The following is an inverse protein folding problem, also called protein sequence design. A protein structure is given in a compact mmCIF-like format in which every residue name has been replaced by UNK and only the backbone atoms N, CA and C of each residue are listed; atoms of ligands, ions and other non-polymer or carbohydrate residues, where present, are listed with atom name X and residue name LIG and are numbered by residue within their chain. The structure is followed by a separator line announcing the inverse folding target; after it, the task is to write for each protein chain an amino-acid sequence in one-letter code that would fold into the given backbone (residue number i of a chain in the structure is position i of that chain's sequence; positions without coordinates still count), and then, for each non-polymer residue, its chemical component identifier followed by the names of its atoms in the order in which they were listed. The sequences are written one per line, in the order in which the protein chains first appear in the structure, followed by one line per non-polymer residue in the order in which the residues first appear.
data_IF_264506109934
#
_entry.id   IF_264506109934
#
_cell.length_a   1.000
_cell.length_b   1.000
_cell.length_c   1.000
_cell.angle_alpha   90.00
_cell.angle_beta   90.00
_cell.angle_gamma   90.00
#
_symmetry.space_group_name_H-M   'P 1'
#
loop_
_entity.id
_entity.type
_entity.pdbx_description
1 polymer ?
#
# COMPACT_ATOMS: atom_id res chain seq x y z
N UNK A 1 -36.78 -5.20 -11.93
CA UNK A 1 -36.59 -5.47 -13.34
C UNK A 1 -35.25 -6.09 -13.14
N UNK A 2 -34.11 -5.27 -13.31
CA UNK A 2 -32.48 -5.71 -13.71
C UNK A 2 -32.23 -7.01 -12.18
N UNK A 3 -32.54 -6.53 -10.59
CA UNK A 3 -32.49 -7.47 -9.60
C UNK A 3 -33.15 -8.81 -9.77
N UNK A 4 -34.15 -8.45 -10.57
CA UNK A 4 -35.06 -9.89 -10.66
C UNK A 4 -35.23 -10.76 -11.52
N UNK A 5 -33.95 -10.30 -12.82
CA UNK A 5 -33.39 -11.24 -13.97
C UNK A 5 -31.99 -11.90 -13.34
N UNK A 6 -31.52 -11.19 -12.47
CA UNK A 6 -30.24 -11.43 -11.41
C UNK A 6 -30.74 -13.04 -10.52
N UNK A 7 -31.85 -12.90 -10.08
CA UNK A 7 -32.48 -13.97 -9.23
C UNK A 7 -32.56 -14.95 -9.78
N UNK A 8 -32.86 -15.20 -11.08
CA UNK A 8 -33.09 -15.97 -12.13
C UNK A 8 -31.90 -16.85 -12.52
N UNK A 9 -30.63 -16.42 -12.19
CA UNK A 9 -29.31 -16.80 -12.76
C UNK A 9 -29.27 -18.97 -12.49
N UNK A 10 -29.27 -18.94 -11.82
CA UNK A 10 -29.54 -20.40 -11.51
C UNK A 10 -29.97 -21.32 -12.43
N UNK A 11 -31.47 -20.70 -13.12
CA UNK A 11 -31.85 -21.79 -14.24
C UNK A 11 -31.46 -21.47 -15.46
N UNK A 12 -30.89 -20.72 -15.87
CA UNK A 12 -30.02 -20.07 -17.36
C UNK A 12 -28.72 -20.94 -17.96
N UNK A 13 -28.62 -21.22 -19.07
CA UNK A 13 -27.49 -21.07 -19.11
C UNK A 13 -26.42 -20.31 -19.16
N UNK A 14 -25.19 -20.96 -19.60
CA UNK A 14 -23.89 -20.12 -19.27
C UNK A 14 -23.89 -18.47 -20.18
N UNK A 15 -24.77 -18.53 -21.94
CA UNK A 15 -24.84 -17.80 -22.59
C UNK A 15 -25.78 -17.21 -22.11
N UNK A 16 -26.80 -17.03 -21.71
CA UNK A 16 -27.74 -16.40 -21.18
C UNK A 16 -27.81 -15.25 -19.69
N UNK A 17 -26.84 -16.69 -18.72
CA UNK A 17 -26.11 -16.03 -17.26
C UNK A 17 -25.11 -14.82 -17.80
N UNK A 18 -24.37 -14.73 -18.66
CA UNK A 18 -23.62 -13.69 -19.09
C UNK A 18 -24.48 -12.51 -19.77
N UNK A 19 -25.21 -12.39 -20.71
CA UNK A 19 -26.05 -11.26 -21.23
C UNK A 19 -26.90 -10.39 -20.23
N UNK A 20 -27.68 -11.54 -19.10
CA UNK A 20 -28.47 -10.97 -17.67
C UNK A 20 -26.89 -10.20 -16.94
N UNK A 21 -25.69 -10.41 -16.56
CA UNK A 21 -24.78 -10.01 -15.73
C UNK A 21 -23.96 -8.80 -16.53
N UNK A 22 -23.69 -9.09 -17.76
CA UNK A 22 -23.53 -7.66 -18.35
C UNK A 22 -24.43 -6.26 -18.45
N UNK A 23 -25.57 -7.06 -18.87
CA UNK A 23 -26.91 -5.83 -18.79
C UNK A 23 -26.68 -5.06 -17.61
N UNK A 24 -27.15 -5.90 -16.43
CA UNK A 24 -26.85 -5.53 -15.17
C UNK A 24 -25.49 -4.61 -14.64
N UNK A 25 -24.40 -5.16 -14.94
CA UNK A 25 -23.47 -4.21 -14.69
C UNK A 25 -23.21 -3.15 -15.71
N UNK A 26 -23.88 -2.94 -16.65
CA UNK A 26 -23.62 -1.56 -17.65
C UNK A 26 -24.67 -0.34 -16.88
N UNK A 27 -26.09 -1.14 -16.56
CA UNK A 27 -26.88 -0.30 -16.58
C UNK A 27 -26.43 0.33 -14.87
N UNK A 28 -25.68 -0.35 -13.96
CA UNK A 28 -25.33 -0.16 -12.44
C UNK A 28 -23.75 0.26 -12.41
N UNK A 29 -22.90 0.43 -13.33
CA UNK A 29 -21.69 0.30 -12.97
C UNK A 29 -21.03 1.87 -12.36
N UNK A 30 -21.87 3.07 -12.37
CA UNK A 30 -21.75 3.93 -11.52
C UNK A 30 -22.61 4.39 -9.93
N UNK A 31 -23.30 3.12 -10.14
CA UNK A 31 -24.13 3.17 -8.48
C UNK A 31 -23.26 3.03 -7.48
N UNK A 32 -23.75 3.38 -6.51
CA UNK A 32 -22.96 2.94 -5.39
C UNK A 32 -24.09 2.80 -4.13
N UNK A 33 -25.04 2.98 -4.59
CA UNK A 33 -26.37 2.91 -2.98
C UNK A 33 -27.58 2.52 -3.57
N UNK A 34 -28.00 1.36 -3.07
CA UNK A 34 -29.64 1.31 -3.61
C UNK A 34 -30.92 1.36 -2.59
N UNK A 35 -31.00 2.52 -2.24
CA UNK A 35 -32.01 2.82 -1.09
C UNK A 35 -33.37 1.93 -0.76
N UNK A 36 -33.73 1.64 -2.33
CA UNK A 36 -35.27 1.21 -1.98
C UNK A 36 -35.22 -0.41 -2.83
N UNK A 37 -34.24 -1.02 -2.64
CA UNK A 37 -33.75 -2.68 -2.97
C UNK A 37 -34.36 -3.35 -1.62
N UNK A 38 -35.22 -4.41 -1.96
CA UNK A 38 -35.61 -5.55 -0.95
C UNK A 38 -34.16 -6.27 -0.72
N UNK A 39 -34.18 -6.51 0.70
CA UNK A 39 -32.99 -7.43 1.60
C UNK A 39 -32.81 -8.85 0.81
N UNK A 40 -34.08 -9.22 0.94
CA UNK A 40 -34.42 -10.65 0.62
C UNK A 40 -33.81 -10.59 -0.82
N UNK A 41 -34.33 -9.79 -1.92
CA UNK A 41 -33.99 -9.61 -3.26
C UNK A 41 -32.58 -9.91 -3.65
N UNK A 42 -31.91 -9.11 -2.68
CA UNK A 42 -30.21 -8.70 -2.93
C UNK A 42 -29.61 -9.78 -2.31
N UNK A 43 -30.16 -10.53 -1.56
CA UNK A 43 -29.79 -11.71 -0.60
C UNK A 43 -29.93 -12.59 -1.59
N UNK A 44 -30.64 -13.08 -2.39
CA UNK A 44 -31.01 -14.17 -3.33
C UNK A 44 -30.13 -13.80 -4.75
N UNK A 45 -30.05 -12.44 -4.89
CA UNK A 45 -28.92 -12.34 -6.40
C UNK A 45 -27.75 -12.15 -6.22
N UNK A 46 -27.09 -12.32 -4.58
CA UNK A 46 -25.69 -12.50 -4.12
C UNK A 46 -25.40 -14.09 -4.04
N UNK A 47 -26.64 -14.81 -3.73
CA UNK A 47 -26.74 -16.30 -3.63
C UNK A 47 -26.66 -16.97 -4.68
N UNK A 48 -27.36 -16.62 -5.62
CA UNK A 48 -27.41 -17.00 -7.20
C UNK A 48 -26.18 -16.73 -7.84
N UNK A 49 -25.14 -15.39 -7.86
CA UNK A 49 -23.73 -15.23 -8.43
C UNK A 49 -22.91 -16.44 -7.36
N UNK A 50 -23.01 -16.27 -6.16
CA UNK A 50 -21.94 -16.96 -5.35
C UNK A 50 -22.31 -18.65 -6.17
N UNK A 51 -23.54 -19.07 -6.83
CA UNK A 51 -23.51 -20.82 -6.79
C UNK A 51 -23.05 -21.29 -8.27
N UNK A 52 -22.76 -19.97 -9.17
CA UNK A 52 -21.90 -19.82 -10.51
C UNK A 52 -20.63 -19.66 -10.09
N UNK A 53 -20.04 -18.45 -9.12
CA UNK A 53 -18.74 -18.63 -8.62
C UNK A 53 -17.95 -20.74 -8.26
N UNK A 54 -19.47 -20.96 -7.54
CA UNK A 54 -18.36 -21.95 -6.77
C UNK A 54 -18.60 -23.04 -8.47
N UNK A 55 -19.11 -23.43 -9.56
CA UNK A 55 -19.27 -24.50 -10.09
C UNK A 55 -17.19 -24.19 -11.04
N UNK A 56 -16.85 -25.33 -11.06
CA UNK A 56 -15.85 -26.03 -11.73
C UNK A 56 -15.44 -25.42 -12.83
N UNK A 57 -16.33 -24.87 -13.88
CA UNK A 57 -15.92 -25.06 -15.34
C UNK A 57 -16.86 -23.70 -15.66
N UNK A 58 -16.37 -22.96 -15.48
CA UNK A 58 -17.06 -21.57 -15.61
C UNK A 58 -15.83 -20.83 -16.72
N UNK A 59 -16.91 -20.71 -17.71
CA UNK A 59 -15.54 -19.60 -18.48
C UNK A 59 -15.51 -17.98 -18.34
N UNK A 60 -14.08 -17.72 -18.00
CA UNK A 60 -13.25 -16.38 -17.27
C UNK A 60 -14.37 -15.11 -17.76
N UNK A 61 -14.78 -14.99 -18.68
CA UNK A 61 -15.85 -14.13 -18.94
C UNK A 61 -17.18 -14.11 -18.11
N UNK A 62 -17.79 -15.28 -17.77
CA UNK A 62 -18.86 -15.20 -16.82
C UNK A 62 -18.74 -14.89 -15.35
N UNK A 63 -17.23 -15.65 -15.08
CA UNK A 63 -16.93 -15.53 -13.85
C UNK A 63 -16.38 -14.03 -13.23
N UNK A 64 -15.95 -12.89 -14.50
CA UNK A 64 -16.25 -11.84 -14.30
C UNK A 64 -17.14 -10.80 -14.06
N UNK A 65 -18.28 -11.20 -15.28
CA UNK A 65 -19.63 -10.54 -15.27
C UNK A 65 -19.95 -10.95 -14.31
N UNK A 66 -19.87 -12.54 -13.09
CA UNK A 66 -20.28 -12.44 -12.01
C UNK A 66 -20.01 -11.93 -10.82
N UNK A 67 -18.46 -11.48 -10.35
CA UNK A 67 -17.87 -10.64 -9.49
C UNK A 67 -17.92 -8.79 -9.84
N UNK A 68 -18.11 -8.77 -10.96
CA UNK A 68 -18.91 -7.20 -11.39
C UNK A 68 -19.76 -6.55 -10.62
N UNK A 69 -21.13 -7.78 -11.09
CA UNK A 69 -22.63 -7.69 -10.43
C UNK A 69 -22.07 -7.42 -8.65
N UNK A 70 -21.51 -8.78 -8.49
CA UNK A 70 -21.69 -8.72 -6.93
C UNK A 70 -20.33 -7.50 -6.42
N UNK A 71 -19.56 -7.14 -6.85
CA UNK A 71 -18.57 -5.81 -6.85
C UNK A 71 -19.84 -4.58 -6.47
N UNK A 72 -20.63 -4.87 -7.63
CA UNK A 72 -20.94 -3.58 -7.62
C UNK A 72 -22.47 -3.43 -6.48
N UNK A 73 -23.05 -4.57 -6.01
CA UNK A 73 -23.65 -4.71 -4.95
C UNK A 73 -23.17 -4.66 -3.78
N UNK A 74 -22.04 -4.80 -3.38
CA UNK A 74 -20.66 -4.67 -2.16
C UNK A 74 -21.31 -3.58 -2.05
N UNK A 75 -20.60 -2.21 -2.73
CA UNK A 75 -20.43 -1.05 -2.70
C UNK A 75 -21.24 -0.34 -1.57
N UNK A 76 -22.60 -1.16 -1.70
CA UNK A 76 -23.56 -0.70 -1.15
C UNK A 76 -23.87 -1.25 0.82
N UNK A 77 -23.06 -0.51 1.59
CA UNK A 77 -22.73 -0.74 3.13
C UNK A 77 -23.71 -0.92 3.84
N UNK A 78 -25.25 -0.94 3.06
CA UNK A 78 -26.69 -1.43 3.62
C UNK A 78 -26.44 -2.96 3.57
N UNK A 79 -26.73 -3.48 4.99
CA UNK A 79 -27.23 -4.54 5.17
C UNK A 79 -25.90 -5.68 4.26
N UNK A 80 -24.48 -5.16 4.41
CA UNK A 80 -23.82 -6.13 3.77
C UNK A 80 -23.11 -7.30 4.60
N UNK A 81 -23.29 -6.63 6.22
CA UNK A 81 -23.15 -8.01 7.03
C UNK A 81 -24.06 -9.49 6.75
N UNK A 82 -25.28 -9.32 6.80
CA UNK A 82 -26.15 -10.44 6.39
C UNK A 82 -25.83 -11.26 4.69
N UNK A 83 -24.77 -10.25 3.98
CA UNK A 83 -24.81 -11.01 2.84
C UNK A 83 -23.86 -11.16 2.75
N UNK A 84 -22.47 -11.25 3.71
CA UNK A 84 -21.53 -11.94 3.60
C UNK A 84 -21.00 -12.56 4.22
N UNK A 85 -21.64 -13.82 4.24
CA UNK A 85 -21.50 -15.37 5.45
C UNK A 85 -19.65 -15.68 5.14
N UNK A 86 -19.85 -16.90 5.37
CA UNK A 86 -18.21 -17.20 5.65
C UNK A 86 -18.19 -18.09 4.02
N UNK A 87 -19.31 -18.88 3.80
CA UNK A 87 -19.00 -19.33 2.31
C UNK A 87 -18.84 -18.53 1.08
N UNK A 88 -19.72 -17.23 1.39
CA UNK A 88 -19.44 -16.49 0.03
C UNK A 88 -17.78 -15.99 0.30
N UNK A 89 -17.12 -15.69 1.47
CA UNK A 89 -15.64 -15.43 1.77
C UNK A 89 -14.78 -16.25 1.22
N UNK A 90 -14.93 -17.39 1.85
CA UNK A 90 -14.33 -18.96 0.82
C UNK A 90 -14.44 -18.82 -0.54
N UNK A 91 -15.85 -18.73 -1.06
CA UNK A 91 -15.72 -18.64 -2.46
C UNK A 91 -15.06 -17.62 -3.24
N UNK A 92 -15.19 -16.36 -2.51
CA UNK A 92 -14.22 -14.78 -3.04
C UNK A 92 -12.63 -15.27 -3.06
N UNK A 93 -12.44 -15.59 -1.82
CA UNK A 93 -10.42 -16.12 -1.45
C UNK A 93 -10.44 -17.41 -2.78
N UNK A 94 -10.86 -18.26 -2.83
CA UNK A 94 -10.98 -19.49 -3.78
C UNK A 94 -10.83 -18.84 -5.30
N UNK A 95 -11.55 -18.02 -5.84
CA UNK A 95 -11.65 -17.40 -6.93
C UNK A 95 -10.69 -16.23 -6.79
N UNK A 96 -10.20 -16.19 -5.94
CA UNK A 96 -8.83 -15.06 -6.04
C UNK A 96 -7.84 -15.16 -5.90
N UNK A 97 -8.04 -17.00 -5.71
CA UNK A 97 -6.37 -18.00 -5.81
C UNK A 97 -5.73 -17.60 -4.59
N UNK A 98 -6.49 -17.17 -3.94
CA UNK A 98 -5.79 -16.27 -2.53
C UNK A 98 -5.67 -17.92 -1.39
N UNK A 99 -7.06 -18.89 -1.38
CA UNK A 99 -7.12 -19.72 -0.48
C UNK A 99 -5.50 -21.13 -1.54
N UNK A 100 -5.32 -20.79 -2.09
CA UNK A 100 -4.45 -21.87 -2.78
C UNK A 100 -2.88 -21.52 -2.12
N UNK A 101 -2.54 -19.84 -1.97
CA UNK A 101 -1.32 -19.92 -1.25
C UNK A 101 -0.94 -20.11 0.33
N UNK A 102 -2.68 -20.26 1.19
CA UNK A 102 -2.90 -19.93 2.33
C UNK A 102 -2.69 -21.94 2.79
N UNK A 103 -2.52 -22.55 1.76
CA UNK A 103 -2.42 -24.10 2.04
C UNK A 103 -1.21 -24.60 1.61
N UNK A 104 -0.18 -23.75 1.47
CA UNK A 104 1.23 -24.20 0.59
C UNK A 104 2.36 -23.80 2.11
N UNK A 105 3.20 -24.25 2.04
CA UNK A 105 4.23 -24.20 2.85
C UNK A 105 4.61 -23.11 3.36
N UNK A 106 4.54 -22.77 4.34
CA UNK A 106 5.10 -21.02 5.04
C UNK A 106 6.56 -20.87 5.12
N UNK A 107 7.40 -21.89 5.33
CA UNK A 107 8.69 -22.09 5.10
C UNK A 107 9.17 -22.55 3.52
N UNK A 108 8.75 -22.82 2.62
CA UNK A 108 8.86 -23.35 1.53
C UNK A 108 9.71 -22.17 0.40
N UNK A 109 10.26 -22.28 -0.07
CA UNK A 109 11.46 -21.42 -0.76
C UNK A 109 11.03 -21.30 -2.14
N UNK A 110 9.86 -22.66 -2.54
CA UNK A 110 9.12 -22.49 -4.01
C UNK A 110 7.47 -22.05 -3.60
N UNK A 111 6.89 -21.25 -4.48
CA UNK A 111 5.57 -21.37 -4.47
C UNK A 111 4.67 -21.46 -5.93
N UNK A 112 4.10 -22.51 -5.75
CA UNK A 112 3.55 -22.87 -6.91
C UNK A 112 1.84 -21.93 -7.68
N UNK A 113 2.65 -20.94 -8.32
CA UNK A 113 1.71 -19.95 -8.86
C UNK A 113 0.19 -20.35 -9.38
N UNK A 114 -0.60 -19.77 -9.07
CA UNK A 114 -2.17 -20.39 -9.51
C UNK A 114 -2.58 -20.31 -11.04
N UNK A 115 -2.58 -21.40 -11.43
CA UNK A 115 -3.25 -21.54 -12.71
C UNK A 115 -4.74 -21.32 -13.33
N UNK A 116 -4.93 -19.58 -12.84
CA UNK A 116 -5.91 -18.79 -13.49
C UNK A 116 -5.92 -17.81 -13.81
N UNK A 117 -7.11 -17.49 -14.78
CA UNK A 117 -7.14 -15.82 -15.31
C UNK A 117 -7.12 -14.57 -14.40
N UNK A 118 -5.77 -14.07 -14.70
CA UNK A 118 -5.24 -12.85 -13.86
C UNK A 118 -6.47 -11.93 -13.60
N UNK A 119 -7.45 -11.63 -14.99
CA UNK A 119 -8.64 -10.83 -14.90
C UNK A 119 -9.67 -11.11 -13.50
N UNK A 120 -9.68 -12.34 -13.75
CA UNK A 120 -10.75 -13.24 -12.86
C UNK A 120 -10.53 -12.95 -11.19
N UNK A 121 -8.52 -13.18 -10.87
CA UNK A 121 -8.26 -13.09 -9.28
C UNK A 121 -8.49 -11.74 -9.72
N UNK A 122 -8.27 -10.10 -10.39
CA UNK A 122 -8.83 -9.31 -9.53
C UNK A 122 -9.69 -8.55 -9.86
N UNK A 123 -10.74 -9.22 -9.97
CA UNK A 123 -12.33 -8.68 -9.77
C UNK A 123 -12.48 -9.23 -8.52
N UNK A 124 -12.01 -10.39 -8.24
CA UNK A 124 -12.28 -10.87 -6.92
C UNK A 124 -11.73 -10.75 -6.03
N UNK A 125 -10.73 -9.86 -6.16
CA UNK A 125 -9.47 -9.30 -4.85
C UNK A 125 -10.49 -8.08 -4.79
N UNK A 126 -10.92 -7.04 -6.12
CA UNK A 126 -11.70 -5.96 -5.91
C UNK A 126 -13.15 -6.22 -5.05
N UNK A 127 -13.50 -7.03 -5.13
CA UNK A 127 -15.00 -8.11 -4.09
C UNK A 127 -14.42 -7.88 -2.52
N UNK A 128 -13.43 -8.93 -2.52
CA UNK A 128 -13.27 -8.74 -0.99
C UNK A 128 -12.56 -7.43 -0.62
N UNK A 129 -11.93 -6.39 -0.79
CA UNK A 129 -11.68 -5.19 -0.69
C UNK A 129 -13.01 -4.78 -0.43
N UNK A 130 -14.11 -4.51 -0.91
CA UNK A 130 -15.15 -4.38 -0.82
C UNK A 130 -15.79 -4.24 0.56
N UNK A 131 -16.03 -6.09 0.19
CA UNK A 131 -16.64 -6.31 1.93
C UNK A 131 -15.97 -6.26 2.82
N UNK A 132 -14.53 -6.31 2.80
CA UNK A 132 -13.74 -6.21 4.06
C UNK A 132 -14.01 -5.05 4.71
N UNK A 133 -14.27 -3.90 3.64
CA UNK A 133 -14.50 -2.46 4.18
C UNK A 133 -15.58 -1.97 4.66
N UNK A 134 -16.54 -2.95 4.10
CA UNK A 134 -17.97 -2.63 4.50
C UNK A 134 -18.51 -3.90 5.30
N UNK A 135 -18.07 -4.69 6.09
CA UNK A 135 -18.34 -5.59 6.73
C UNK A 135 -17.56 -6.17 8.08
N UNK A 136 -17.76 -6.05 9.20
CA UNK A 136 -17.29 -6.37 10.55
C UNK A 136 -16.69 -8.13 10.79
N UNK A 137 -17.77 -8.60 10.34
CA UNK A 137 -17.85 -10.07 10.07
C UNK A 137 -17.00 -10.55 9.60
N UNK A 138 -17.21 -9.57 7.87
CA UNK A 138 -16.14 -10.27 7.20
C UNK A 138 -14.35 -9.99 7.30
N UNK A 139 -14.38 -8.56 7.64
CA UNK A 139 -12.89 -8.72 8.53
C UNK A 139 -12.27 -9.58 9.71
N UNK A 140 -13.10 -9.97 10.78
CA UNK A 140 -13.01 -11.30 11.52
C UNK A 140 -12.45 -12.46 10.91
N UNK A 141 -13.62 -13.01 9.53
CA UNK A 141 -13.49 -14.00 9.02
C UNK A 141 -12.20 -13.98 8.38
N UNK A 142 -11.90 -12.88 7.63
CA UNK A 142 -10.36 -12.80 7.00
C UNK A 142 -8.97 -12.86 7.48
N UNK A 143 -9.29 -12.25 8.98
CA UNK A 143 -8.14 -12.68 10.02
C UNK A 143 -7.72 -14.25 10.42
N UNK A 144 -8.95 -14.77 10.56
CA UNK A 144 -9.00 -15.96 10.66
C UNK A 144 -9.05 -17.33 9.86
N UNK A 145 -8.96 -16.97 8.45
CA UNK A 145 -9.73 -17.72 7.39
C UNK A 145 -8.32 -17.99 6.57
N UNK A 146 -7.21 -17.80 6.78
CA UNK A 146 -6.18 -18.47 5.84
C UNK A 146 -6.25 -17.26 4.99
N UNK A 147 -6.78 -16.15 4.93
CA UNK A 147 -6.86 -14.93 3.64
C UNK A 147 -5.62 -14.16 4.16
N UNK A 148 -5.06 -13.69 5.16
CA UNK A 148 -4.08 -13.36 5.52
C UNK A 148 -2.58 -14.26 5.18
N UNK A 149 -2.73 -15.43 5.59
CA UNK A 149 -1.61 -16.51 4.81
C UNK A 149 -1.99 -16.10 3.71
N UNK A 150 -2.49 -16.26 2.74
CA UNK A 150 -2.36 -16.62 1.28
C UNK A 150 -1.50 -14.80 0.51
N UNK A 151 -2.04 -14.33 1.50
CA UNK A 151 -1.94 -12.91 0.00
C UNK A 151 -0.08 -12.74 1.18
N UNK A 152 0.14 -12.64 2.47
CA UNK A 152 1.56 -12.91 2.61
C UNK A 152 2.06 -13.87 1.72
N UNK A 153 1.96 -15.47 1.43
CA UNK A 153 2.79 -16.46 1.02
C UNK A 153 2.65 -15.86 -0.60
N UNK A 154 1.91 -15.33 -1.09
CA UNK A 154 1.89 -14.69 -2.32
C UNK A 154 2.77 -13.73 -2.72
N UNK A 155 2.86 -13.07 -2.29
CA UNK A 155 4.38 -11.98 -1.82
C UNK A 155 5.88 -12.37 -2.63
N UNK A 156 6.02 -14.09 -2.31
CA UNK A 156 7.02 -14.39 -3.03
C UNK A 156 7.16 -14.68 -4.04
N UNK A 157 6.04 -14.59 -5.07
CA UNK A 157 5.68 -14.68 -6.25
C UNK A 157 5.68 -13.25 -7.16
N UNK A 158 5.71 -12.69 -6.57
CA UNK A 158 6.13 -10.84 -7.12
C UNK A 158 7.29 -10.79 -8.21
N UNK A 159 8.24 -11.35 -7.52
CA UNK A 159 9.38 -11.06 -8.54
C UNK A 159 9.11 -12.50 -10.29
N UNK A 160 7.87 -12.28 -10.20
CA UNK A 160 7.71 -13.76 -11.24
C UNK A 160 7.19 -12.96 -12.54
N UNK A 161 7.69 -12.48 -13.70
CA UNK A 161 6.75 -11.81 -14.66
C UNK A 161 5.75 -12.11 -14.82
N UNK A 162 4.50 -13.38 -14.89
CA UNK A 162 3.72 -14.04 -14.94
C UNK A 162 2.49 -13.13 -13.96
N UNK A 163 2.99 -12.80 -12.90
CA UNK A 163 2.14 -12.18 -11.85
C UNK A 163 1.57 -10.57 -12.30
N UNK A 164 0.81 -10.63 -12.67
CA UNK A 164 0.36 -8.75 -13.21
C UNK A 164 0.28 -7.94 -12.09
N UNK A 165 0.64 -6.78 -12.53
CA UNK A 165 0.09 -5.23 -11.43
C UNK A 165 -0.74 -5.43 -10.52
N UNK A 166 -1.73 -5.58 -11.53
CA UNK A 166 -3.14 -5.51 -10.51
C UNK A 166 -2.87 -6.26 -9.91
N UNK A 167 -2.90 -7.80 -9.55
CA UNK A 167 -3.21 -8.53 -8.66
C UNK A 167 -2.12 -8.08 -7.47
N UNK A 168 -0.89 -7.50 -7.70
CA UNK A 168 0.32 -7.29 -6.37
C UNK A 168 -0.41 -6.11 -6.07
N UNK A 169 -1.27 -5.09 -6.77
CA UNK A 169 -1.71 -3.93 -6.16
C UNK A 169 -2.94 -4.31 -5.21
N UNK A 170 -4.01 -5.05 -5.92
CA UNK A 170 -5.29 -5.61 -5.04
C UNK A 170 -4.71 -6.25 -3.90
N UNK A 171 -3.74 -6.97 -3.89
CA UNK A 171 -3.13 -7.57 -2.68
C UNK A 171 -2.82 -6.93 -1.78
N UNK A 172 -1.62 -6.02 -1.87
CA UNK A 172 -1.88 -4.52 -1.14
C UNK A 172 -2.81 -3.93 -0.25
N UNK A 173 -3.79 -3.66 -1.32
CA UNK A 173 -5.24 -3.33 -0.80
C UNK A 173 -5.81 -4.10 0.30
N UNK A 174 -5.71 -5.04 0.05
CA UNK A 174 -6.40 -6.43 0.89
C UNK A 174 -5.75 -6.57 2.16
N UNK A 175 -4.44 -6.67 2.54
CA UNK A 175 -3.34 -6.47 3.65
C UNK A 175 -3.09 -5.17 3.78
N UNK A 176 -3.08 -4.14 3.90
CA UNK A 176 -3.68 -2.64 4.20
C UNK A 176 -4.75 -2.70 5.29
N UNK A 177 -6.05 -3.20 4.28
CA UNK A 177 -6.84 -3.66 5.20
C UNK A 177 -7.44 -4.30 6.26
N UNK A 178 -6.47 -5.53 5.99
CA UNK A 178 -6.01 -6.38 7.21
C UNK A 178 -5.60 -6.04 8.25
N UNK A 179 -4.49 -5.24 7.98
CA UNK A 179 -3.63 -4.16 8.94
C UNK A 179 -4.11 -3.12 9.63
N UNK A 180 -5.15 -1.96 8.87
CA UNK A 180 -5.16 -0.63 9.05
C UNK A 180 -6.83 -1.09 10.38
N UNK A 181 -7.73 -1.53 9.57
CA UNK A 181 -9.20 -1.52 10.23
C UNK A 181 -9.06 -1.99 11.87
N UNK A 182 -9.52 -0.98 12.73
CA UNK A 182 -9.60 -1.36 13.90
C UNK A 182 -9.95 -3.19 14.63
N UNK A 183 -10.78 -3.24 14.38
CA UNK A 183 -11.36 -5.06 14.32
C UNK A 183 -10.14 -6.61 14.06
N UNK A 184 -9.14 -5.54 12.97
CA UNK A 184 -8.30 -6.62 12.59
C UNK A 184 -6.55 -6.22 13.25
N UNK A 185 -6.67 -5.64 14.58
CA UNK A 185 -5.28 -4.81 14.90
C UNK A 185 -4.43 -6.52 15.06
N UNK A 186 -4.79 -7.70 16.06
CA UNK A 186 -4.30 -8.72 16.09
C UNK A 186 -3.56 -9.18 15.30
N UNK A 187 -3.81 -8.93 13.78
CA UNK A 187 -3.39 -9.44 12.16
C UNK A 187 -1.98 -8.61 12.04
N UNK A 188 -1.64 -7.58 12.69
CA UNK A 188 -0.30 -6.88 12.46
C UNK A 188 1.14 -7.89 12.85
N UNK A 189 1.06 -8.47 14.58
CA UNK A 189 2.04 -9.51 14.89
C UNK A 189 2.08 -10.74 14.05
N UNK A 190 0.89 -11.07 13.53
CA UNK A 190 0.78 -12.72 12.94
C UNK A 190 1.68 -11.81 11.68
N UNK A 191 1.23 -10.90 11.12
CA UNK A 191 1.57 -10.57 9.36
C UNK A 191 3.39 -10.58 9.65
N UNK A 192 3.76 -9.52 10.89
CA UNK A 192 5.36 -9.36 11.17
C UNK A 192 5.79 -10.58 11.40
N UNK A 193 5.70 -10.87 12.56
CA UNK A 193 6.55 -11.95 12.71
C UNK A 193 6.34 -13.58 12.86
N UNK A 194 4.98 -14.27 12.37
CA UNK A 194 4.77 -15.32 12.23
C UNK A 194 4.86 -16.02 10.62
N UNK A 195 4.23 -15.11 9.55
CA UNK A 195 4.58 -14.76 9.01
C UNK A 195 5.60 -14.47 7.55
N UNK A 196 6.33 -13.53 8.06
CA UNK A 196 7.51 -12.72 7.88
C UNK A 196 7.53 -11.76 6.76
N UNK A 197 6.08 -11.04 7.19
CA UNK A 197 5.74 -10.62 6.05
C UNK A 197 6.40 -9.04 5.59
N UNK A 198 6.77 -8.86 7.06
CA UNK A 198 7.79 -7.75 7.20
C UNK A 198 8.95 -7.57 6.86
N UNK A 199 9.47 -8.69 6.02
CA UNK A 199 10.99 -9.09 5.16
C UNK A 199 10.54 -9.27 3.74
N UNK A 200 8.63 -9.87 3.72
CA UNK A 200 8.97 -10.36 2.20
C UNK A 200 8.17 -8.62 1.61
N UNK A 201 7.57 -8.08 2.75
CA UNK A 201 7.25 -6.26 2.24
C UNK A 201 8.70 -5.82 1.45
N UNK A 202 9.80 -5.88 2.42
CA UNK A 202 11.32 -5.13 2.22
C UNK A 202 11.62 -6.37 0.91
N UNK A 203 11.65 -6.80 0.91
CA UNK A 203 12.05 -7.44 -0.68
C UNK A 203 11.43 -7.38 -1.57
N UNK A 204 9.88 -6.82 -1.50
CA UNK A 204 9.53 -6.81 -2.83
C UNK A 204 9.50 -5.33 -2.89
N UNK A 205 9.76 -4.30 -2.52
CA UNK A 205 10.68 -2.74 -2.60
C UNK A 205 11.79 -3.29 -2.96
N UNK A 206 12.78 -3.95 -2.40
CA UNK A 206 13.99 -3.85 -3.45
C UNK A 206 13.71 -4.70 -4.82
N UNK A 207 12.83 -5.71 -4.96
CA UNK A 207 12.67 -6.06 -6.39
C UNK A 207 12.38 -4.67 -7.14
N UNK A 208 11.19 -4.20 -7.00
CA UNK A 208 10.63 -2.79 -7.44
C UNK A 208 11.92 -1.74 -7.66
N UNK A 209 13.27 -1.57 -6.22
CA UNK A 209 13.97 -0.21 -6.76
C UNK A 209 15.00 -1.29 -8.01
N UNK A 210 15.42 -2.45 -7.99
CA UNK A 210 16.34 -2.99 -9.08
C UNK A 210 15.30 -2.81 -10.18
N UNK A 211 14.33 -2.88 -10.34
CA UNK A 211 13.93 -2.84 -11.81
C UNK A 211 13.65 -1.75 -12.33
N UNK A 212 14.11 -1.15 -11.19
CA UNK A 212 13.64 0.79 -11.83
C UNK A 212 14.96 1.20 -12.27
N UNK A 213 16.14 0.75 -11.16
CA UNK A 213 17.80 0.76 -11.93
C UNK A 213 17.73 0.49 -12.97
N UNK A 214 17.20 -0.77 -13.60
CA UNK A 214 17.64 -1.52 -14.76
C UNK A 214 16.78 -0.53 -15.73
N UNK A 215 15.88 0.68 -15.64
CA UNK A 215 15.39 0.91 -16.64
C UNK A 215 15.74 2.52 -16.73
N UNK A 216 15.75 3.18 -17.65
CA UNK A 216 16.18 4.68 -17.95
C UNK A 216 15.68 5.66 -17.41
N UNK A 217 14.25 5.16 -16.91
CA UNK A 217 13.23 6.41 -16.99
C UNK A 217 12.34 6.38 -15.01
N UNK A 218 13.61 5.41 -14.18
CA UNK A 218 13.07 5.28 -12.88
C UNK A 218 11.81 4.45 -12.54
N UNK A 219 11.25 4.89 -11.50
CA UNK A 219 10.65 3.86 -11.15
C UNK A 219 8.73 4.69 -12.20
N UNK A 220 8.36 3.81 -12.46
CA UNK A 220 7.07 3.93 -13.42
C UNK A 220 5.99 4.36 -12.44
N UNK A 221 5.11 4.76 -12.65
CA UNK A 221 3.61 4.95 -11.91
C UNK A 221 2.86 3.95 -11.35
N UNK A 222 3.19 3.38 -11.90
CA UNK A 222 2.14 1.65 -10.85
C UNK A 222 3.39 1.16 -9.87
N UNK A 223 4.84 1.41 -10.07
CA UNK A 223 5.51 0.79 -9.47
C UNK A 223 5.73 1.81 -7.98
N UNK A 224 5.18 3.39 -8.00
CA UNK A 224 5.12 3.96 -7.08
C UNK A 224 3.99 3.54 -6.44
N UNK A 225 3.02 2.99 -7.36
CA UNK A 225 1.30 3.24 -6.29
C UNK A 225 1.80 1.92 -5.45
N UNK A 226 2.21 0.83 -6.29
CA UNK A 226 2.64 -0.45 -5.60
C UNK A 226 3.61 -0.19 -3.86
N UNK A 227 4.62 0.43 -4.13
CA UNK A 227 5.93 0.87 -2.94
C UNK A 227 4.69 1.79 -2.07
N UNK A 228 3.67 2.53 -2.44
CA UNK A 228 2.84 3.36 -1.83
C UNK A 228 2.63 2.64 -0.95
N UNK A 229 1.43 1.90 -1.36
CA UNK A 229 0.74 0.43 -1.06
C UNK A 229 1.91 -0.23 0.39
N UNK A 230 3.16 -1.15 -0.11
CA UNK A 230 3.62 -1.49 0.64
C UNK A 230 4.08 -0.49 1.75
N UNK A 231 4.75 0.48 2.55
CA UNK A 231 4.81 1.08 2.90
C UNK A 231 3.44 1.62 4.33
N UNK A 232 2.44 2.02 3.26
CA UNK A 232 1.60 1.99 4.38
C UNK A 232 1.16 1.01 5.35
N UNK A 233 1.25 -0.45 4.57
CA UNK A 233 0.90 -1.59 5.67
C UNK A 233 2.90 -1.67 6.80
N UNK A 234 3.52 -1.35 5.87
CA UNK A 234 4.86 -1.25 6.74
C UNK A 234 4.54 -0.37 8.02
N UNK A 235 4.00 0.93 7.93
CA UNK A 235 3.56 1.77 8.44
C UNK A 235 2.59 1.00 10.06
N UNK A 236 1.63 0.62 9.14
CA UNK A 236 0.68 -0.42 10.38
C UNK A 236 1.41 -1.53 11.13
N UNK A 237 2.16 -2.02 10.76
CA UNK A 237 3.04 -2.95 11.25
C UNK A 237 4.29 -2.33 12.51
N UNK A 238 4.44 -0.92 12.16
CA UNK A 238 5.50 -0.35 13.52
C UNK A 238 4.95 0.53 14.25
N UNK A 239 3.72 0.90 14.00
CA UNK A 239 2.76 1.56 15.19
C UNK A 239 3.01 1.16 16.28
N UNK A 240 3.00 -0.04 16.79
CA UNK A 240 3.00 -0.62 18.26
C UNK A 240 4.36 -1.27 19.01
N UNK A 241 5.53 -0.52 18.39
CA UNK A 241 7.21 -1.15 18.95
C UNK A 241 7.47 0.01 19.52
N UNK A 242 7.22 0.98 20.28
CA UNK A 242 7.59 2.14 20.79
C UNK A 242 8.13 1.96 21.84
N UNK A 243 8.11 0.40 22.55
CA UNK A 243 8.10 -0.01 23.76
C UNK A 243 9.16 -1.31 24.25
N UNK A 244 9.63 -1.62 23.15
CA UNK A 244 10.65 -2.90 23.06
C UNK A 244 11.94 -2.75 23.00
N UNK A 245 12.78 -3.17 23.74
CA UNK A 245 14.10 -3.37 23.18
C UNK A 245 14.20 -4.19 21.81
N UNK A 246 15.14 -3.59 21.35
CA UNK A 246 15.24 -4.04 19.28
C UNK A 246 16.49 -5.13 19.72
N UNK A 247 16.19 -6.13 19.17
CA UNK A 247 16.95 -7.31 19.33
C UNK A 247 17.95 -7.16 17.85
N UNK A 248 18.98 -8.20 17.91
CA UNK A 248 20.14 -7.85 16.96
C UNK A 248 18.95 -8.18 15.24
N UNK A 249 18.22 -8.98 15.32
CA UNK A 249 17.08 -9.06 14.16
C UNK A 249 16.63 -7.63 13.94
N UNK A 250 15.82 -7.26 14.90
CA UNK A 250 14.73 -6.14 14.51
C UNK A 250 16.13 -5.07 14.19
N UNK A 251 16.81 -4.78 14.78
CA UNK A 251 17.88 -4.30 14.43
C UNK A 251 18.34 -4.06 12.94
N UNK A 252 18.54 -5.17 12.07
CA UNK A 252 18.62 -5.32 10.94
C UNK A 252 17.80 -4.97 10.52
N UNK A 253 16.89 -5.55 10.19
CA UNK A 253 15.50 -4.90 9.92
C UNK A 253 15.33 -3.53 9.36
N UNK A 254 15.67 -2.68 10.74
CA UNK A 254 15.22 -1.56 10.89
C UNK A 254 16.18 -0.51 9.79
N UNK A 255 17.34 -1.42 9.89
CA UNK A 255 18.54 -0.75 9.21
C UNK A 255 18.41 -1.09 7.38
N UNK A 256 18.03 -2.01 7.18
CA UNK A 256 17.68 -2.60 5.83
C UNK A 256 16.03 -1.42 5.70
N UNK A 257 15.20 -1.73 6.64
CA UNK A 257 14.37 -0.69 6.23
C UNK A 257 14.58 0.86 5.66
N UNK A 258 15.69 1.59 6.47
CA UNK A 258 15.81 2.93 6.47
C UNK A 258 16.55 3.36 5.17
N UNK A 259 17.74 1.75 4.83
CA UNK A 259 18.16 1.79 3.48
C UNK A 259 17.00 1.63 2.02
N UNK A 260 16.04 1.32 2.45
CA UNK A 260 15.20 1.20 0.92
C UNK A 260 14.15 2.30 1.01
N UNK A 261 14.27 2.77 2.47
CA UNK A 261 13.32 4.65 2.18
C UNK A 261 14.33 5.79 1.70
N UNK A 262 15.54 5.30 1.89
CA UNK A 262 16.67 6.52 1.23
C UNK A 262 16.62 6.18 -0.28
N UNK A 263 16.73 4.66 -0.61
CA UNK A 263 16.83 4.88 -2.13
C UNK A 263 15.72 5.14 -2.38
N UNK A 264 13.96 4.83 -2.19
CA UNK A 264 12.87 5.62 -2.12
C UNK A 264 12.71 6.79 -2.56
N UNK A 265 13.58 7.65 -1.38
CA UNK A 265 13.82 8.89 -1.75
C UNK A 265 14.46 9.51 -2.93
N UNK A 266 16.03 9.00 -3.31
CA UNK A 266 16.27 9.41 -4.40
C UNK A 266 15.84 8.29 -5.49
N UNK A 267 15.22 7.93 -6.06
CA UNK A 267 14.63 6.84 -7.23
C UNK A 267 14.05 8.38 -8.03
N UNK A 268 13.75 8.76 -9.38
CA UNK A 268 13.35 9.06 -10.42
C UNK A 268 11.88 9.36 -10.63
N UNK A 269 11.17 10.23 -10.30
CA UNK A 269 9.72 9.64 -10.84
C UNK A 269 9.55 10.34 -11.39
N UNK A 270 8.64 10.28 -12.47
CA UNK A 270 8.34 10.86 -13.48
C UNK A 270 7.15 11.83 -12.96
N UNK A 271 6.32 11.25 -12.17
CA UNK A 271 5.15 12.30 -11.85
C UNK A 271 5.10 12.63 -9.96
N UNK A 272 5.12 14.18 -10.53
CA UNK A 272 5.46 14.79 -9.18
C UNK A 272 4.26 14.75 -8.22
N UNK A 273 3.22 14.82 -8.30
CA UNK A 273 1.85 14.07 -7.31
C UNK A 273 2.26 12.64 -6.68
N UNK A 274 3.00 11.79 -7.38
CA UNK A 274 2.85 10.43 -7.02
C UNK A 274 4.20 10.59 -6.32
N UNK A 275 5.67 11.50 -6.45
CA UNK A 275 6.38 11.82 -5.89
C UNK A 275 5.96 12.10 -4.71
N UNK A 276 5.50 13.21 -4.56
CA UNK A 276 5.11 14.12 -3.01
C UNK A 276 3.95 13.08 -2.21
N UNK A 277 3.20 12.19 -2.58
CA UNK A 277 2.74 11.38 -2.55
C UNK A 277 3.29 10.16 -1.50
N UNK A 278 4.34 9.86 -1.99
CA UNK A 278 5.53 8.78 -1.59
C UNK A 278 6.48 9.27 -1.05
N UNK A 279 6.69 10.43 -0.88
CA UNK A 279 7.55 10.91 -0.17
C UNK A 279 6.50 11.28 1.37
N UNK A 280 5.51 11.41 1.27
CA UNK A 280 4.76 11.56 2.14
C UNK A 280 4.33 10.30 3.37
N UNK A 281 4.66 8.84 2.33
CA UNK A 281 4.67 7.77 2.97
C UNK A 281 5.63 7.33 3.86
N UNK A 282 6.99 7.65 2.83
CA UNK A 282 8.16 7.19 3.91
C UNK A 282 8.14 8.14 5.01
N UNK A 283 7.93 9.53 4.61
CA UNK A 283 8.09 9.97 6.32
C UNK A 283 7.39 9.31 7.40
N UNK A 284 6.23 9.19 6.64
CA UNK A 284 5.05 8.80 7.73
C UNK A 284 5.87 7.47 8.53
N UNK A 285 6.16 6.44 7.65
CA UNK A 285 6.96 5.22 8.54
C UNK A 285 8.13 5.41 9.04
N UNK A 286 8.97 6.53 8.71
CA UNK A 286 10.56 6.78 9.26
C UNK A 286 9.83 7.37 10.68
N UNK A 287 8.59 8.00 11.32
CA UNK A 287 8.51 8.87 12.65
C UNK A 287 7.77 7.07 13.57
N UNK A 288 7.91 5.96 12.64
CA UNK A 288 7.54 4.74 13.98
C UNK A 288 8.98 4.01 13.92
N UNK A 289 10.35 4.71 12.94
CA UNK A 289 11.42 3.99 13.46
C UNK A 289 12.45 4.56 14.45
N UNK A 290 13.25 4.17 15.24
CA UNK A 290 13.99 4.54 16.38
C UNK A 290 15.15 5.89 15.37
N UNK A 291 15.31 6.51 16.06
CA UNK A 291 16.36 7.44 15.39
C UNK A 291 17.71 6.98 15.25
N UNK A 292 17.91 6.57 16.19
CA UNK A 292 19.37 5.61 15.73
C UNK A 292 19.83 4.83 14.82
N UNK A 293 18.93 4.91 13.93
CA UNK A 293 18.90 4.00 12.58
C UNK A 293 18.64 4.74 11.17
N UNK A 294 18.53 6.62 11.93
CA UNK A 294 18.74 7.54 10.39
C UNK A 294 19.97 7.71 10.41
N UNK A 295 21.04 7.12 10.83
CA UNK A 295 21.87 7.56 9.96
C UNK A 295 22.22 6.30 8.89
N UNK A 296 21.48 5.80 8.21
CA UNK A 296 21.23 4.72 7.26
C UNK A 296 20.38 6.11 6.13
N UNK A 297 20.20 6.75 6.70
CA UNK A 297 19.82 7.47 5.58
C UNK A 297 21.00 8.50 4.58
N UNK A 298 22.05 8.67 5.37
CA UNK A 298 23.12 9.07 5.31
C UNK A 298 23.98 8.27 4.07
N UNK A 299 24.55 8.16 3.09
CA UNK A 299 25.72 7.68 2.30
C UNK A 299 27.32 8.40 2.64
N UNK A 300 28.21 7.68 2.95
CA UNK A 300 29.41 8.45 2.60
C UNK A 300 29.87 9.03 1.47
N UNK A 301 30.64 9.76 1.33
CA UNK A 301 31.06 10.22 -0.32
C UNK A 301 32.17 9.49 -0.95
N UNK A 302 31.86 9.11 -1.65
CA UNK A 302 32.86 8.48 -2.64
C UNK A 302 33.51 9.22 -3.18
N UNK A 303 34.99 8.98 -3.67
CA UNK A 303 36.39 10.20 -3.43
C UNK A 303 36.37 10.35 -5.49
N UNK A 304 35.53 9.33 -6.19
CA UNK A 304 35.22 10.17 -7.47
C UNK A 304 34.07 11.28 -7.35
N UNK A 305 32.98 11.07 -6.74
CA UNK A 305 32.38 12.80 -6.59
C UNK A 305 32.78 13.75 -5.41
N UNK A 306 33.85 13.58 -5.24
CA UNK A 306 34.45 15.08 -4.41
C UNK A 306 35.10 15.62 -5.91
N UNK A 307 35.29 14.77 -6.75
CA UNK A 307 36.06 15.69 -8.18
C UNK A 307 35.40 16.36 -8.73
N UNK A 308 33.82 15.99 -8.98
CA UNK A 308 33.07 16.87 -9.85
C UNK A 308 32.14 17.60 -8.67
N UNK A 309 32.70 18.91 -8.61
CA UNK A 309 31.94 20.24 -8.31
C UNK A 309 30.95 20.78 -8.13
N UNK A 310 29.89 19.70 -8.96
CA UNK A 310 28.89 19.91 -8.46
C UNK A 310 27.60 19.12 -7.36
N UNK A 311 28.59 18.56 -6.58
CA UNK A 311 27.73 18.11 -5.09
C UNK A 311 28.25 18.94 -4.39
N UNK A 312 28.86 19.96 -4.03
CA UNK A 312 29.27 20.33 -2.63
C UNK A 312 28.42 20.71 -2.04
N UNK A 313 27.10 21.33 -2.33
CA UNK A 313 25.67 21.76 -1.61
C UNK A 313 25.01 21.01 -1.32
N UNK A 314 25.09 19.66 -0.93
CA UNK A 314 24.36 18.19 -0.56
C UNK A 314 25.35 17.96 0.63
N UNK A 315 26.81 17.80 0.32
CA UNK A 315 28.17 17.01 1.34
C UNK A 315 28.16 18.06 2.92
N UNK A 316 28.34 17.28 3.92
CA UNK A 316 28.59 17.98 5.06
C UNK A 316 29.13 16.21 5.74
N UNK A 317 30.59 17.00 6.62
CA UNK A 317 31.07 16.01 7.17
C UNK A 317 31.70 14.89 6.73
N UNK A 318 31.96 14.77 4.97
CA UNK A 318 32.31 13.56 4.43
C UNK A 318 31.32 12.76 3.98
N UNK A 319 29.89 13.30 4.44
CA UNK A 319 28.70 12.69 4.14
C UNK A 319 27.66 13.14 3.26
N UNK A 320 26.84 12.54 2.59
CA UNK A 320 25.63 12.54 1.10
C UNK A 320 24.83 12.99 2.17
N UNK A 321 24.77 14.16 2.11
CA UNK A 321 22.94 14.30 2.79
C UNK A 321 21.93 14.37 1.90
N UNK A 322 21.71 14.09 0.81
CA UNK A 322 21.32 14.28 -0.42
C UNK A 322 19.54 13.86 0.51
N UNK A 323 19.20 12.57 0.86
CA UNK A 323 17.92 12.77 1.37
C UNK A 323 17.64 13.81 2.21
N UNK A 324 18.46 13.99 3.10
CA UNK A 324 17.90 14.71 4.19
C UNK A 324 17.66 16.17 3.34
N UNK A 325 18.32 16.52 2.35
CA UNK A 325 18.34 17.88 1.46
C UNK A 325 16.75 17.24 0.89
N UNK A 326 16.56 16.19 0.45
CA UNK A 326 15.23 15.49 -0.38
C UNK A 326 13.94 15.95 0.88
N UNK A 327 13.89 15.77 1.97
CA UNK A 327 12.97 15.75 3.01
C UNK A 327 12.74 17.36 3.33
N UNK A 328 14.11 18.27 3.35
CA UNK A 328 13.89 19.69 3.17
C UNK A 328 13.49 20.25 2.33
N UNK A 329 13.71 19.81 1.03
CA UNK A 329 12.35 20.82 -0.38
C UNK A 329 10.87 20.12 0.13
N UNK A 330 10.83 18.60 0.31
CA UNK A 330 9.50 18.52 0.33
C UNK A 330 8.68 19.13 1.51
N UNK A 331 9.04 19.52 2.49
CA UNK A 331 9.07 20.99 3.41
C UNK A 331 8.60 21.97 2.80
N UNK A 332 9.27 22.69 2.29
CA UNK A 332 9.37 23.57 1.41
C UNK A 332 8.20 23.71 0.74
N UNK A 333 8.02 22.81 0.17
CA UNK A 333 7.07 22.31 -1.08
C UNK A 333 5.45 22.17 -0.53
N UNK A 334 5.85 21.68 0.92
CA UNK A 334 4.80 21.43 1.64
C UNK A 334 3.89 22.74 2.28
N UNK A 335 5.13 23.55 2.65
CA UNK A 335 5.02 24.73 3.14
C UNK A 335 3.91 25.66 2.06
N UNK A 336 4.44 25.75 1.33
CA UNK A 336 4.07 26.98 0.19
C UNK A 336 3.07 25.98 -0.77
N UNK A 337 2.36 24.95 -0.08
CA UNK A 337 0.81 24.41 -0.32
C UNK A 337 -0.32 24.82 0.47
N UNK A 338 -1.31 25.94 0.09
CA UNK A 338 -2.20 26.30 0.81
C UNK A 338 -2.59 24.88 0.99
N UNK A 339 -3.17 24.15 2.19
CA UNK A 339 -4.26 23.49 2.28
C UNK A 339 -4.91 23.48 3.86
N UNK A 340 -6.64 22.92 3.42
CA UNK A 340 -7.14 22.95 4.82
C UNK A 340 -6.65 21.90 5.81
N UNK A 341 -5.60 20.95 5.89
CA UNK A 341 -5.07 20.57 6.87
C UNK A 341 -3.23 20.69 7.09
N UNK A 342 -2.75 21.61 6.84
CA UNK A 342 -1.58 21.96 7.35
C UNK A 342 -0.84 21.48 7.92
N UNK A 343 -1.60 21.29 9.44
CA UNK A 343 -0.96 20.72 10.50
C UNK A 343 -0.99 19.17 10.54
N UNK A 344 -1.75 18.41 9.95
CA UNK A 344 -1.40 17.05 9.46
C UNK A 344 -0.82 16.57 8.60
N UNK A 345 -0.62 17.67 7.60
CA UNK A 345 0.07 17.55 6.67
C UNK A 345 2.22 17.74 6.67
N UNK A 346 1.94 18.90 7.44
CA UNK A 346 3.41 19.18 8.20
C UNK A 346 4.33 18.47 9.21
N UNK A 347 3.28 18.00 9.94
CA UNK A 347 3.69 17.78 11.71
C UNK A 347 4.50 16.74 11.88
N UNK A 348 4.18 15.27 10.44
CA UNK A 348 4.86 13.67 10.18
C UNK A 348 6.57 14.45 10.04
N UNK A 349 6.45 15.59 9.23
CA UNK A 349 7.68 15.71 8.39
C UNK A 349 8.98 16.34 9.25
N UNK A 350 8.37 17.64 10.04
CA UNK A 350 8.57 18.41 11.15
C UNK A 350 9.18 17.30 12.31
N UNK A 351 8.46 16.59 13.08
CA UNK A 351 8.75 15.12 13.40
C UNK A 351 10.21 14.66 13.31
N UNK A 352 9.96 14.12 11.99
CA UNK A 352 10.88 13.08 11.50
C UNK A 352 12.37 14.12 11.30
N UNK A 353 12.19 15.42 10.78
CA UNK A 353 13.17 16.36 10.82
C UNK A 353 14.30 16.20 12.08
N UNK A 354 13.28 16.49 12.98
CA UNK A 354 13.28 16.62 14.78
C UNK A 354 14.37 15.81 15.13
N UNK A 355 13.41 14.52 15.36
CA UNK A 355 14.53 13.73 15.71
C UNK A 355 15.58 13.26 14.98
N UNK A 356 16.06 13.60 13.50
CA UNK A 356 16.87 13.48 13.06
C UNK A 356 18.17 14.21 13.58
N UNK A 357 17.56 15.90 13.60
CA UNK A 357 18.34 16.52 14.00
C UNK A 357 18.95 16.26 15.82
N UNK A 358 17.98 15.82 16.52
CA UNK A 358 18.54 15.18 17.63
C UNK A 358 19.85 14.04 18.01
N UNK A 359 19.55 13.34 17.48
CA UNK A 359 19.94 12.12 17.28
C UNK A 359 21.33 12.02 16.52
N UNK A 360 21.77 12.60 15.28
CA UNK A 360 22.44 13.21 14.37
C UNK A 360 23.12 14.30 14.56
N UNK A 361 24.35 14.97 14.75
CA UNK A 361 24.59 15.91 14.72
C UNK A 361 24.98 16.71 13.55
N UNK A 362 25.55 15.65 12.51
CA UNK A 362 25.78 15.92 11.22
C UNK A 362 24.67 16.59 10.12
N UNK A 363 23.53 15.93 10.44
CA UNK A 363 22.39 15.95 9.80
C UNK A 363 21.37 17.65 10.81
N UNK A 364 22.10 17.69 12.07
CA UNK A 364 21.38 18.89 12.59
C UNK A 364 22.45 19.83 11.89
N UNK A 365 23.56 20.14 11.82
CA UNK A 365 24.39 20.79 11.04
C UNK A 365 24.19 21.36 9.54
N UNK A 366 23.44 20.38 9.00
CA UNK A 366 23.61 20.90 7.80
C UNK A 366 21.98 21.21 7.55
N UNK A 367 21.13 20.92 8.46
CA UNK A 367 19.77 21.43 8.88
C UNK A 367 20.10 22.66 9.03
N UNK A 368 20.61 22.65 9.53
CA UNK A 368 20.86 24.36 10.64
C UNK A 368 21.18 25.41 9.43
N UNK A 369 22.23 24.63 8.45
CA UNK A 369 23.04 25.79 7.26
C UNK A 369 21.79 26.22 6.12
N UNK A 370 20.87 25.05 5.82
CA UNK A 370 20.42 25.25 5.09
C UNK A 370 18.63 25.94 5.76
N UNK A 371 18.36 25.92 6.77
CA UNK A 371 17.25 26.29 7.12
C UNK A 371 17.53 27.74 7.76
N UNK A 372 18.66 28.03 8.45
CA UNK A 372 19.04 29.07 9.10
C UNK A 372 20.32 29.63 8.40
N UNK A 373 20.80 29.93 7.28
CA UNK A 373 22.09 30.28 6.92
C UNK A 373 22.55 31.64 7.39
N UNK A 374 24.05 32.04 7.76
CA UNK A 374 24.21 33.23 8.10
C UNK A 374 23.70 34.43 7.79
N UNK A 375 23.04 35.21 9.00
CA UNK A 375 22.22 36.26 8.84
C UNK A 375 22.84 37.19 7.88
N UNK A 376 22.91 37.82 6.84
CA UNK A 376 23.77 38.54 6.21
C UNK A 376 23.21 40.09 6.59
N UNK A 377 22.08 40.70 4.81
CA UNK A 377 21.86 41.76 4.76
C UNK A 377 20.64 41.45 5.36
N UNK A 378 19.86 40.53 5.73
CA UNK A 378 18.20 40.22 6.04
C UNK A 378 18.23 40.58 7.62
N UNK A 379 19.26 40.76 8.19
CA UNK A 379 18.73 41.35 9.85
C UNK A 379 18.32 42.43 10.09
N UNK A 380 17.44 43.22 8.78
CA UNK A 380 16.58 44.62 8.93
C UNK A 380 15.18 44.24 8.51
N UNK A 381 15.12 42.99 8.79
CA UNK A 381 13.39 42.68 7.93
C UNK A 381 13.48 41.64 9.23
N UNK A 382 11.91 41.67 9.39
CA UNK A 382 11.45 40.83 10.41
C UNK A 382 11.35 39.69 9.91
N UNK A 383 12.02 38.27 10.87
CA UNK A 383 11.97 36.77 10.69
C UNK A 383 10.51 36.08 9.90
N UNK A 384 9.49 36.57 10.18
CA UNK A 384 8.55 36.90 9.58
C UNK A 384 7.86 37.08 8.06
N UNK A 385 8.97 38.03 7.81
CA UNK A 385 8.66 38.66 6.43
C UNK A 385 9.81 38.01 5.34
N UNK A 386 9.27 37.07 4.73
CA UNK A 386 9.81 36.89 3.64
C UNK A 386 9.35 35.14 3.05
N UNK A 387 9.56 34.89 1.60
CA UNK A 387 9.50 33.10 1.15
C UNK A 387 10.25 32.35 1.11
N UNK A 388 11.44 32.58 2.35
CA UNK A 388 12.56 31.63 2.15
C UNK A 388 12.24 30.37 3.61
N UNK A 389 12.75 29.71 3.38
CA UNK A 389 12.17 28.40 4.49
C UNK A 389 12.23 28.53 5.77
N UNK A 390 13.30 29.58 6.12
CA UNK A 390 13.10 30.18 7.39
C UNK A 390 11.95 31.29 7.87
N UNK A 391 11.42 31.86 6.74
CA UNK A 391 10.37 32.60 7.21
C UNK A 391 8.70 31.96 7.43
N UNK A 392 8.65 30.98 6.32
CA UNK A 392 7.55 30.31 6.56
C UNK A 392 7.40 29.42 7.70
#
# INVERSE_FOLDING_TARGET
MEFSELKGLDGCSEADAVVILEKFVSANSQTFTFPNLDFNLKKECVEAILTWLKKPKVAPKTSIACLQAFRIISRDKSNMQALTNENALMTLNKVAGIQHYATQDVDGVAVDIVPSDQAVIVEAQKCLCNVIFNSIEAQRFCCKSGCVDGVVQRLKTYGDPEVQFDVKFFDMRILFLLTALPSCVETRPRVRYELHGFTYLMEVLDLTLRDAECQTTGLTDQQVELCAEILKILFNLTISMEKKIVDEEEEAHFMRLVSILHDLLMSTITSKDKQDDLQSHIVNLLINIPADFYEELLAPMVEEEEKAGERQEVEFDGKNMEAIWVILQFLDHRLSMTTKNMKESLAPILHCLCEACRHNHAIRKFCRLKVLPPLRGEVKRLPEDGESLRNK
#
